data_IF_983337310759
#
_entry.id   IF_983337310759
#
_cell.length_a   1.000
_cell.length_b   1.000
_cell.length_c   1.000
_cell.angle_alpha   90.00
_cell.angle_beta   90.00
_cell.angle_gamma   90.00
#
_symmetry.space_group_name_H-M   'P 1'
#
loop_
_entity.id
_entity.type
_entity.pdbx_description
1 polymer ?
#
# COMPACT_ATOMS: atom_id res chain seq x y z
N UNK A 1 -4.55 4.58 -9.56
CA UNK A 1 -3.50 4.57 -7.83
C UNK A 1 -4.92 4.74 -7.07
N UNK A 2 -5.03 3.89 -5.84
CA UNK A 2 -5.82 4.13 -4.70
C UNK A 2 -4.47 4.83 -3.67
N UNK A 3 -4.71 5.75 -3.53
CA UNK A 3 -4.56 6.62 -1.99
C UNK A 3 -5.16 7.73 -1.57
N UNK A 4 -4.69 8.14 0.08
CA UNK A 4 -5.07 8.81 0.14
C UNK A 4 -3.84 10.04 1.27
N UNK A 5 -4.69 11.31 0.24
CA UNK A 5 -3.68 12.53 1.19
C UNK A 5 -4.11 13.12 1.33
N UNK A 6 -3.74 14.39 2.22
CA UNK A 6 -4.16 15.68 3.03
C UNK A 6 -4.86 16.41 2.32
N UNK A 7 -5.78 17.50 2.58
CA UNK A 7 -6.40 18.25 1.97
C UNK A 7 -5.45 19.67 2.29
N UNK A 8 -3.87 19.13 1.40
CA UNK A 8 -2.92 20.70 2.17
C UNK A 8 -2.37 20.49 0.61
N UNK A 9 -1.72 21.96 0.32
CA UNK A 9 -0.63 22.19 -0.88
C UNK A 9 0.24 20.96 -1.09
N UNK A 10 0.76 19.69 -0.27
CA UNK A 10 1.55 19.18 -0.70
C UNK A 10 0.87 18.01 -1.32
N UNK A 11 -0.49 17.56 -0.73
CA UNK A 11 -1.16 16.58 -1.71
C UNK A 11 -1.36 16.81 -2.80
N UNK A 12 -2.10 18.49 -2.99
CA UNK A 12 -2.68 18.97 -4.32
C UNK A 12 -1.23 18.63 -5.08
N UNK A 13 -0.54 19.20 -4.43
CA UNK A 13 1.15 19.28 -5.76
C UNK A 13 1.30 17.15 -5.80
N UNK A 14 1.08 16.42 -5.48
CA UNK A 14 1.68 14.87 -5.31
C UNK A 14 0.42 14.72 -6.42
N UNK A 15 -1.02 14.75 -6.32
CA UNK A 15 -2.01 14.23 -6.94
C UNK A 15 -1.87 14.83 -8.66
N UNK A 16 -1.40 16.00 -8.02
CA UNK A 16 -1.19 16.60 -9.56
C UNK A 16 0.08 16.11 -10.57
N UNK A 17 1.14 16.04 -9.90
CA UNK A 17 2.15 15.15 -10.79
C UNK A 17 2.27 13.96 -10.99
N UNK A 18 1.64 13.07 -9.86
CA UNK A 18 1.32 11.78 -10.29
C UNK A 18 0.17 11.93 -11.79
N UNK A 19 -0.76 13.00 -12.08
CA UNK A 19 -1.59 12.82 -12.99
C UNK A 19 -1.29 12.61 -14.33
N UNK A 20 0.28 13.78 -14.43
CA UNK A 20 1.09 13.75 -15.19
C UNK A 20 1.70 12.84 -15.69
N UNK A 21 2.13 11.49 -15.27
CA UNK A 21 2.39 10.11 -15.52
C UNK A 21 1.24 9.65 -16.43
N UNK A 22 0.30 9.93 -16.52
CA UNK A 22 -1.02 9.39 -17.14
C UNK A 22 -1.48 7.83 -16.47
N UNK A 23 -1.12 8.09 -14.80
CA UNK A 23 -1.85 7.43 -13.88
C UNK A 23 -3.28 7.79 -13.62
N UNK A 24 -4.53 7.08 -13.91
CA UNK A 24 -5.60 7.80 -13.12
C UNK A 24 -5.64 7.97 -11.64
N UNK A 25 -5.77 8.92 -11.56
CA UNK A 25 -5.98 9.83 -9.69
C UNK A 25 -7.17 9.94 -9.43
N UNK A 26 -8.06 9.43 -10.19
CA UNK A 26 -9.93 9.13 -9.97
C UNK A 26 -10.19 8.94 -8.09
N UNK A 27 -9.50 7.78 -7.88
CA UNK A 27 -9.59 6.99 -7.10
C UNK A 27 -8.22 7.28 -5.10
N UNK A 28 -7.77 8.80 -6.13
CA UNK A 28 -7.03 9.44 -4.79
C UNK A 28 -7.85 10.38 -3.68
N UNK A 29 -8.09 9.81 -2.50
CA UNK A 29 -8.77 10.13 -1.66
C UNK A 29 -8.51 11.03 -0.99
N UNK A 30 -9.11 12.64 -0.74
CA UNK A 30 -8.36 13.49 0.53
C UNK A 30 -9.16 13.27 1.65
N UNK A 31 -7.99 13.51 2.71
CA UNK A 31 -8.53 13.35 4.26
C UNK A 31 -8.56 14.84 4.79
N UNK A 32 -9.77 15.63 5.34
CA UNK A 32 -9.79 16.97 5.64
C UNK A 32 -9.41 16.88 6.93
N UNK A 33 -8.83 16.03 7.48
CA UNK A 33 -8.50 16.39 9.23
C UNK A 33 -6.73 15.52 9.35
N UNK A 34 -6.71 15.08 8.30
CA UNK A 34 -5.15 14.63 8.62
C UNK A 34 -3.76 14.98 7.25
N UNK A 35 -3.07 15.52 7.83
CA UNK A 35 -2.07 16.30 6.63
C UNK A 35 -1.60 15.22 6.07
N UNK A 36 -0.73 15.59 4.39
CA UNK A 36 -0.57 14.42 3.97
C UNK A 36 1.34 14.16 4.49
N UNK A 37 1.11 12.77 4.14
CA UNK A 37 2.43 11.92 5.09
C UNK A 37 3.81 12.43 4.06
N UNK A 38 4.59 12.32 4.86
CA UNK A 38 5.70 12.81 4.26
C UNK A 38 7.21 11.98 4.84
N UNK A 39 7.91 11.31 4.35
CA UNK A 39 9.24 10.36 4.33
C UNK A 39 10.61 10.90 4.10
N UNK A 40 10.87 11.80 5.03
CA UNK A 40 12.27 12.53 5.50
C UNK A 40 13.18 11.38 4.99
N UNK A 41 14.34 11.75 3.93
CA UNK A 41 15.49 10.69 3.63
C UNK A 41 16.39 11.30 3.59
N UNK A 42 17.47 10.65 4.42
CA UNK A 42 18.72 10.91 4.40
C UNK A 42 20.01 10.27 3.14
N UNK A 43 20.55 11.25 2.69
CA UNK A 43 21.58 11.11 1.56
C UNK A 43 22.67 10.48 1.96
N UNK A 44 22.54 9.17 2.26
CA UNK A 44 24.05 8.23 2.35
C UNK A 44 24.56 7.69 1.67
N UNK A 45 25.94 7.29 1.25
CA UNK A 45 26.13 6.60 0.45
C UNK A 45 26.07 5.24 0.25
N UNK A 46 25.65 4.81 1.45
CA UNK A 46 25.11 3.30 1.93
C UNK A 46 23.46 3.15 1.67
N UNK A 47 22.98 2.57 2.76
CA UNK A 47 21.53 2.47 3.11
C UNK A 47 20.62 3.80 3.40
N UNK A 48 20.19 4.25 2.98
CA UNK A 48 19.25 5.67 2.68
C UNK A 48 18.29 5.57 4.74
N UNK A 49 19.13 6.16 5.42
CA UNK A 49 18.36 6.19 6.45
C UNK A 49 17.14 7.31 5.95
N UNK A 50 15.86 6.93 7.07
CA UNK A 50 14.40 7.37 6.68
C UNK A 50 14.01 7.80 7.96
N UNK A 51 13.01 8.51 8.08
CA UNK A 51 11.80 9.10 8.98
C UNK A 51 10.38 9.03 8.42
N UNK A 52 9.78 8.15 8.71
CA UNK A 52 8.12 8.27 7.76
C UNK A 52 7.28 8.98 9.00
N UNK A 53 6.85 9.88 8.85
CA UNK A 53 6.01 11.05 9.12
C UNK A 53 4.21 10.46 8.16
N UNK A 54 3.73 9.34 9.03
CA UNK A 54 2.14 9.07 8.76
C UNK A 54 1.54 9.12 9.04
N UNK A 55 0.62 9.65 8.15
CA UNK A 55 -0.48 10.37 8.19
C UNK A 55 -1.77 10.25 7.40
N UNK A 56 -1.95 11.48 6.33
CA UNK A 56 -2.97 10.68 5.51
C UNK A 56 -2.90 9.21 4.88
N UNK A 57 -2.10 8.99 4.54
CA UNK A 57 -1.75 7.56 3.66
C UNK A 57 -2.31 6.37 4.30
N UNK A 58 -2.28 6.31 5.94
CA UNK A 58 -3.29 5.55 6.95
C UNK A 58 -4.43 5.19 6.79
N UNK A 59 -4.96 6.43 6.00
CA UNK A 59 -6.95 7.11 6.36
C UNK A 59 -7.52 6.02 5.04
N UNK A 60 -6.74 5.36 4.41
CA UNK A 60 -7.22 4.33 3.36
C UNK A 60 -8.69 3.65 4.20
N UNK A 61 -9.80 3.77 3.23
CA UNK A 61 -11.11 3.34 4.06
C UNK A 61 -11.44 2.33 3.09
N UNK A 62 -12.79 1.58 3.51
CA UNK A 62 -13.39 0.14 2.36
C UNK A 62 -14.26 1.16 1.31
N UNK A 63 -14.86 1.76 1.12
CA UNK A 63 -15.48 2.86 -0.05
C UNK A 63 -13.88 3.34 -1.15
N UNK A 64 -13.28 3.74 -0.32
CA UNK A 64 -12.01 4.25 -1.67
C UNK A 64 -11.42 2.78 -2.48
N UNK A 65 -12.15 1.57 -2.48
CA UNK A 65 -11.58 0.85 -2.98
C UNK A 65 -12.78 -0.25 -3.31
N UNK A 66 -13.46 0.18 -3.93
CA UNK A 66 -15.05 -0.53 -4.43
C UNK A 66 -14.73 -1.57 -5.12
N UNK A 67 -15.93 -2.37 -4.78
CA UNK A 67 -15.94 -3.69 -5.53
C UNK A 67 -16.20 -3.64 -7.65
N UNK A 68 -16.66 -2.82 -7.71
CA UNK A 68 -16.19 -2.14 -9.36
C UNK A 68 -14.99 -2.17 -10.22
N UNK A 69 -14.29 -1.56 -9.01
CA UNK A 69 -12.69 -1.17 -9.68
C UNK A 69 -12.00 -2.40 -8.99
N UNK A 70 -12.17 -3.45 -8.31
CA UNK A 70 -11.45 -4.76 -8.12
C UNK A 70 -11.46 -5.39 -9.42
N UNK A 71 -13.43 -6.02 -9.89
CA UNK A 71 -13.67 -6.46 -10.96
C UNK A 71 -12.73 -6.03 -12.04
N UNK A 72 -12.90 -4.86 -12.99
CA UNK A 72 -11.78 -4.71 -13.85
C UNK A 72 -10.21 -4.42 -13.71
N UNK A 73 -9.79 -4.99 -12.24
CA UNK A 73 -8.36 -4.52 -12.28
C UNK A 73 -7.71 -6.59 -12.86
N UNK A 74 -6.90 -6.35 -13.25
CA UNK A 74 -6.46 -7.69 -13.28
C UNK A 74 -5.31 -8.16 -12.39
N UNK A 75 -4.81 -7.11 -11.63
CA UNK A 75 -3.92 -7.07 -10.46
C UNK A 75 -4.32 -6.41 -9.17
N UNK A 76 -4.80 -6.60 -8.13
CA UNK A 76 -4.42 -5.52 -6.93
C UNK A 76 -3.06 -6.35 -6.19
N UNK A 77 -2.20 -4.61 -6.18
CA UNK A 77 -0.97 -4.45 -6.07
C UNK A 77 -0.83 -3.97 -4.56
N UNK A 78 0.14 -4.46 -3.37
CA UNK A 78 0.30 -3.73 -2.06
C UNK A 78 1.71 -3.84 -1.65
N UNK A 79 2.02 -2.88 -0.59
CA UNK A 79 3.26 -2.76 -0.21
C UNK A 79 2.84 -3.04 1.15
N UNK A 80 4.53 -3.91 2.45
CA UNK A 80 4.48 -3.48 3.77
C UNK A 80 4.21 -2.53 4.44
N UNK A 81 4.81 -1.79 3.41
CA UNK A 81 4.31 -0.09 4.26
C UNK A 81 3.41 -0.13 4.00
N UNK A 82 2.21 0.28 3.45
CA UNK A 82 0.90 0.55 3.33
C UNK A 82 -0.08 -0.32 4.28
N UNK A 83 0.72 -2.08 4.73
CA UNK A 83 -0.36 -2.90 5.47
C UNK A 83 0.50 -1.96 6.65
N UNK A 84 1.73 -1.27 7.24
CA UNK A 84 1.70 -1.02 8.77
C UNK A 84 1.00 -0.43 9.80
N UNK A 85 -0.24 -0.06 9.13
CA UNK A 85 -0.72 0.97 10.80
C UNK A 85 -2.29 1.17 9.65
N UNK A 86 -3.22 1.01 10.47
CA UNK A 86 -4.63 0.90 10.17
C UNK A 86 -5.26 2.29 10.22
N UNK A 87 -6.56 2.72 9.29
CA UNK A 87 -6.60 2.09 9.34
C UNK A 87 -7.12 1.27 7.68
N UNK A 88 -5.65 1.57 6.94
CA UNK A 88 -5.57 0.89 6.05
C UNK A 88 -4.82 -0.46 5.99
N UNK A 89 -4.38 -0.97 6.64
CA UNK A 89 -3.99 -2.11 6.90
C UNK A 89 -5.17 -2.84 6.76
N UNK A 90 -6.41 -2.61 7.48
CA UNK A 90 -7.79 -3.52 7.57
C UNK A 90 -8.14 -3.56 6.45
N UNK A 91 -8.39 -2.23 5.79
CA UNK A 91 -8.83 -2.06 4.39
C UNK A 91 -8.24 -3.05 3.31
N UNK A 92 -7.00 -2.64 2.80
CA UNK A 92 -6.23 -3.58 2.13
C UNK A 92 -6.32 -4.75 2.19
N UNK A 93 -6.00 -5.24 3.72
CA UNK A 93 -6.71 -6.66 3.57
C UNK A 93 -7.48 -7.42 3.41
N UNK A 94 -8.49 -6.94 3.66
CA UNK A 94 -10.45 -6.33 2.83
C UNK A 94 -10.12 -6.50 1.66
N UNK A 95 -9.69 -5.91 0.93
CA UNK A 95 -9.87 -5.39 -0.43
C UNK A 95 -9.01 -6.40 -1.10
N UNK A 96 -8.24 -7.10 -0.51
CA UNK A 96 -7.64 -8.55 -1.01
C UNK A 96 -8.12 -9.38 -1.14
N UNK A 97 -9.03 -9.75 -0.25
CA UNK A 97 -9.56 -10.77 -0.15
C UNK A 97 -10.97 -10.68 -1.00
N UNK A 98 -11.10 -9.44 -1.33
CA UNK A 98 -12.69 -9.31 -2.31
C UNK A 98 -11.99 -9.70 -3.92
N UNK A 99 -10.75 -9.25 -3.94
CA UNK A 99 -10.08 -8.98 -5.26
C UNK A 99 -9.75 -9.95 -6.01
N UNK A 100 -10.08 -11.19 -4.62
CA UNK A 100 -8.93 -12.71 -5.00
C UNK A 100 -10.76 -13.45 -5.23
N UNK A 101 -11.43 -13.13 -4.60
CA UNK A 101 -13.07 -13.53 -4.81
C UNK A 101 -13.10 -12.89 -6.58
N UNK A 102 -13.11 -11.62 -6.77
CA UNK A 102 -13.42 -11.23 -7.78
C UNK A 102 -12.73 -11.61 -8.97
N UNK A 103 -11.77 -12.63 -8.92
CA UNK A 103 -10.48 -13.06 -10.17
C UNK A 103 -9.39 -12.09 -10.32
N UNK A 104 -9.32 -11.53 -8.94
CA UNK A 104 -8.38 -10.47 -9.47
C UNK A 104 -7.24 -10.75 -9.05
N UNK A 105 -6.00 -10.70 -9.57
CA UNK A 105 -4.70 -11.32 -9.01
C UNK A 105 -4.45 -10.59 -8.04
N UNK A 106 -3.93 -11.08 -6.68
CA UNK A 106 -3.25 -10.27 -5.40
C UNK A 106 -1.99 -10.33 -5.81
N UNK A 107 -0.99 -9.34 -5.33
CA UNK A 107 0.66 -9.04 -5.33
C UNK A 107 0.75 -8.26 -4.27
N UNK A 108 2.05 -8.57 -3.67
CA UNK A 108 2.44 -8.17 -2.69
C UNK A 108 4.19 -7.87 -2.69
N UNK A 109 4.66 -6.12 -2.48
CA UNK A 109 5.91 -6.29 -2.52
C UNK A 109 6.07 -5.75 -0.62
N UNK A 110 6.97 -7.61 -0.60
CA UNK A 110 7.54 -7.52 0.93
C UNK A 110 8.77 -6.60 1.41
N UNK A 111 8.51 -5.09 0.87
CA UNK A 111 9.34 -4.36 1.74
C UNK A 111 9.07 -3.95 3.31
N UNK A 112 9.68 -4.66 4.57
CA UNK A 112 9.55 -5.15 5.23
C UNK A 112 10.70 -3.89 5.92
N UNK A 113 10.08 -3.02 6.69
CA UNK A 113 11.53 -2.19 7.71
C UNK A 113 10.56 -2.07 9.06
N UNK A 114 11.42 -2.02 10.21
CA UNK A 114 11.19 -2.57 11.19
C UNK A 114 11.09 -1.03 11.96
N UNK A 115 11.53 0.06 11.17
CA UNK A 115 11.19 1.55 11.35
C UNK A 115 9.64 1.87 11.19
N UNK A 116 9.15 1.04 10.30
CA UNK A 116 7.74 1.23 9.70
C UNK A 116 6.70 0.15 10.38
N UNK A 117 7.30 -0.77 10.63
CA UNK A 117 6.40 -1.78 11.39
C UNK A 117 7.14 -1.95 12.60
N UNK A 118 6.72 -1.92 13.69
CA UNK A 118 7.63 -2.26 14.63
C UNK A 118 7.22 -3.70 15.40
N UNK A 119 5.80 -3.83 15.56
CA UNK A 119 5.57 -5.11 16.16
C UNK A 119 5.89 -6.26 14.81
N UNK A 120 6.80 -6.98 14.76
CA UNK A 120 7.40 -8.22 13.83
C UNK A 120 6.53 -8.96 14.07
N UNK A 121 5.90 -9.43 15.25
CA UNK A 121 4.82 -10.79 15.11
C UNK A 121 3.77 -10.23 14.43
N UNK A 122 2.85 -9.22 14.84
CA UNK A 122 2.24 -8.83 14.18
C UNK A 122 2.12 -8.53 12.33
N UNK A 123 2.90 -7.85 11.85
CA UNK A 123 3.77 -7.69 10.70
C UNK A 123 3.78 -9.52 9.80
N UNK A 124 4.63 -10.59 10.65
CA UNK A 124 4.61 -12.06 9.89
C UNK A 124 3.09 -12.48 10.14
N UNK A 125 2.10 -12.15 11.06
CA UNK A 125 0.60 -12.65 10.97
C UNK A 125 -0.33 -12.09 10.00
N UNK A 126 0.27 -10.56 9.68
CA UNK A 126 -0.84 -9.96 8.26
C UNK A 126 -0.21 -10.30 7.41
N UNK A 127 1.03 -10.66 6.84
CA UNK A 127 1.79 -11.21 5.66
C UNK A 127 1.29 -12.51 5.35
N UNK A 128 1.42 -13.02 6.43
CA UNK A 128 1.06 -14.79 6.40
C UNK A 128 -0.26 -14.80 6.01
N UNK A 129 -1.27 -14.16 6.36
CA UNK A 129 -2.61 -14.03 6.65
C UNK A 129 -2.89 -13.71 4.84
N UNK A 130 -2.21 -12.57 4.31
CA UNK A 130 -2.37 -11.49 2.67
C UNK A 130 -2.08 -13.46 2.05
N UNK A 131 -0.60 -13.94 2.36
CA UNK A 131 -0.08 -14.80 1.64
C UNK A 131 -0.97 -15.92 1.68
N UNK A 132 -1.78 -16.80 2.46
CA UNK A 132 -2.71 -17.19 2.40
C UNK A 132 -3.72 -17.34 1.24
N UNK A 133 -4.36 -15.92 0.99
CA UNK A 133 -5.16 -15.62 -0.44
C UNK A 133 -4.47 -16.05 -1.81
N UNK A 134 -2.94 -16.13 -1.48
CA UNK A 134 -2.29 -16.71 -2.65
C UNK A 134 -2.17 -18.24 -3.00
N UNK A 135 -2.80 -18.79 -2.01
CA UNK A 135 -2.23 -20.47 -1.89
C UNK A 135 -3.55 -20.90 -2.48
N UNK A 136 -4.92 -20.35 -2.11
CA UNK A 136 -6.13 -21.08 -2.96
C UNK A 136 -6.09 -21.31 -4.39
N UNK A 137 -5.42 -20.33 -5.13
CA UNK A 137 -5.20 -20.78 -6.32
C UNK A 137 -3.54 -20.39 -6.94
N UNK A 138 -2.64 -21.51 -6.70
CA UNK A 138 -1.82 -21.10 -6.83
C UNK A 138 -0.75 -20.77 -8.43
N UNK A 139 -1.90 -20.98 -9.31
CA UNK A 139 -1.30 -20.43 -10.88
C UNK A 139 -1.76 -19.27 -11.29
N UNK A 140 -2.27 -18.55 -10.27
CA UNK A 140 -2.89 -16.88 -10.34
C UNK A 140 -1.58 -15.69 -9.40
N UNK A 141 -0.45 -16.19 -8.95
CA UNK A 141 0.31 -15.57 -8.00
C UNK A 141 1.79 -14.89 -8.27
N UNK A 142 1.85 -13.80 -8.38
CA UNK A 142 3.12 -13.28 -8.48
C UNK A 142 3.68 -12.29 -6.82
N UNK A 143 4.63 -13.08 -6.31
CA UNK A 143 5.22 -12.68 -4.89
C UNK A 143 6.55 -11.54 -5.83
N UNK A 144 6.95 -10.38 -5.55
CA UNK A 144 7.94 -9.63 -5.61
C UNK A 144 8.72 -9.51 -4.21
N UNK A 145 9.78 -10.28 -4.03
CA UNK A 145 10.95 -10.12 -2.87
C UNK A 145 11.55 -9.19 -3.62
N UNK A 146 11.35 -7.70 -2.96
CA UNK A 146 12.22 -6.69 -2.93
C UNK A 146 13.26 -6.64 -1.95
N UNK A 147 14.00 -8.21 -1.78
CA UNK A 147 15.25 -8.30 -1.42
C UNK A 147 16.17 -8.57 -1.49
N UNK A 148 17.38 -7.39 -1.63
CA UNK A 148 18.75 -7.70 -1.50
C UNK A 148 19.70 -9.14 -1.87
N UNK A 149 20.01 -9.42 -2.53
CA UNK A 149 21.06 -10.55 -2.69
C UNK A 149 21.48 -10.19 -1.61
N UNK A 150 21.56 -11.03 -0.62
CA UNK A 150 22.90 -10.76 0.63
C UNK A 150 24.05 -11.35 0.06
N UNK A 151 24.80 -10.58 -0.30
CA UNK A 151 26.23 -11.23 -0.74
C UNK A 151 26.38 -11.74 0.74
#
# INVERSE_FOLDING_TARGET
>A
LVSCIGNDNIGIYLKREVAKTGIDVSHIAVDDFQPTSIVVVSRTKGTPDFIAYRTADRMLQPQHIPDSLLAESAIFHTTCFALSQDPAQSTIVDAAKRANALNCRVSLDANYAIQIWPDRKQAWETISAYHCLFWQHPARCQIKFCGRRRA
#
